data_IF_754574171476
#
_entry.id   IF_754574171476
#
_cell.length_a   1.000
_cell.length_b   1.000
_cell.length_c   1.000
_cell.angle_alpha   90.00
_cell.angle_beta   90.00
_cell.angle_gamma   90.00
#
_symmetry.space_group_name_H-M   'P 1'
#
loop_
_entity.id
_entity.type
_entity.pdbx_description
1 polymer ?
#
# COMPACT_ATOMS: atom_id res chain seq x y z
N UNK A 1 23.28 33.60 -32.47
CA UNK A 1 24.19 33.80 -30.84
C UNK A 1 23.31 34.78 -30.43
N UNK A 2 22.12 34.65 -29.59
CA UNK A 2 22.79 34.18 -27.82
C UNK A 2 22.26 32.87 -27.64
N UNK A 3 22.62 32.95 -26.26
CA UNK A 3 23.34 31.78 -25.42
C UNK A 3 22.15 30.61 -25.19
N UNK A 4 22.17 29.06 -24.54
CA UNK A 4 21.51 28.18 -24.21
C UNK A 4 22.06 28.70 -22.66
N UNK A 5 21.25 29.09 -21.53
CA UNK A 5 21.52 28.28 -20.50
C UNK A 5 20.87 27.00 -19.85
N UNK A 6 21.63 25.95 -19.79
CA UNK A 6 20.96 24.38 -19.26
C UNK A 6 21.72 24.88 -17.55
N UNK A 7 19.99 24.47 -17.16
CA UNK A 7 19.76 24.61 -15.58
C UNK A 7 19.98 23.06 -15.55
N UNK A 8 21.76 23.00 -14.76
CA UNK A 8 21.85 21.24 -14.04
C UNK A 8 21.06 20.92 -12.35
N UNK A 9 20.34 19.75 -12.00
CA UNK A 9 19.40 19.86 -11.20
C UNK A 9 20.74 19.46 -10.13
N UNK A 10 20.83 19.52 -9.28
CA UNK A 10 21.90 18.95 -8.15
C UNK A 10 20.95 17.93 -7.32
N UNK A 11 21.47 16.76 -7.47
CA UNK A 11 21.08 15.35 -6.58
C UNK A 11 21.40 15.58 -5.29
N UNK A 12 20.63 15.64 -4.39
CA UNK A 12 21.21 15.38 -2.98
C UNK A 12 20.89 14.00 -2.31
N UNK A 13 22.18 13.13 -2.28
CA UNK A 13 22.64 11.76 -1.62
C UNK A 13 22.44 12.28 -0.11
N UNK A 14 21.32 11.55 0.01
CA UNK A 14 21.44 11.67 2.10
C UNK A 14 21.88 10.41 2.24
N UNK A 15 23.37 10.39 2.69
CA UNK A 15 24.39 8.74 3.21
C UNK A 15 23.92 9.05 4.91
N UNK A 16 23.44 8.00 4.76
CA UNK A 16 22.61 7.38 6.41
C UNK A 16 23.86 7.15 7.28
N UNK A 17 24.76 7.33 8.15
CA UNK A 17 25.90 7.00 8.61
C UNK A 17 25.20 5.66 10.25
N UNK A 18 26.22 4.56 9.54
CA UNK A 18 25.59 3.88 10.80
C UNK A 18 26.53 3.69 11.99
N UNK A 19 26.66 3.68 13.01
CA UNK A 19 27.60 3.91 14.16
C UNK A 19 27.24 2.65 14.78
N UNK A 20 28.51 1.80 14.20
CA UNK A 20 28.61 0.31 15.27
C UNK A 20 29.40 0.75 16.34
N UNK A 21 28.79 0.63 17.57
CA UNK A 21 29.74 0.61 19.05
C UNK A 21 30.44 -0.73 19.00
N UNK A 22 31.45 -1.35 18.81
CA UNK A 22 32.19 -2.27 19.30
C UNK A 22 32.71 -2.33 21.02
N UNK A 23 31.90 -3.15 21.58
CA UNK A 23 32.15 -3.07 23.56
C UNK A 23 33.53 -4.50 23.32
N UNK A 24 34.40 -4.44 23.80
CA UNK A 24 35.34 -5.37 23.86
C UNK A 24 35.23 -5.24 25.39
N UNK A 25 35.64 -7.27 25.90
CA UNK A 25 35.61 -7.12 27.49
C UNK A 25 36.35 -8.54 27.71
N UNK A 26 37.48 -8.22 28.37
CA UNK A 26 38.95 -8.92 28.08
C UNK A 26 38.10 -10.17 29.00
N UNK A 27 38.92 -11.40 28.45
CA UNK A 27 39.65 -12.57 29.18
C UNK A 27 40.53 -12.35 30.66
N UNK A 28 40.51 -12.82 31.53
CA UNK A 28 41.19 -13.71 33.03
C UNK A 28 40.59 -14.18 33.93
N UNK A 29 41.07 -15.77 34.12
CA UNK A 29 41.87 -16.43 35.59
C UNK A 29 39.63 -17.23 35.54
N UNK A 30 40.10 -18.78 35.32
CA UNK A 30 41.04 -19.68 35.92
C UNK A 30 40.34 -20.01 37.42
N UNK A 31 40.61 -21.89 37.63
CA UNK A 31 40.24 -22.86 38.44
C UNK A 31 38.79 -22.48 39.57
N UNK A 32 38.98 -23.82 39.00
CA UNK A 32 38.12 -25.07 40.37
C UNK A 32 36.85 -25.45 40.81
N UNK A 33 36.36 -26.41 40.74
CA UNK A 33 36.20 -27.25 42.03
C UNK A 33 34.89 -28.07 41.41
N UNK A 34 34.95 -29.27 41.35
CA UNK A 34 33.80 -30.31 41.31
C UNK A 34 32.80 -30.33 42.57
N UNK A 35 31.12 -30.17 41.93
CA UNK A 35 30.15 -30.24 42.54
C UNK A 35 29.02 -30.61 41.52
N UNK A 36 28.51 -32.20 42.56
CA UNK A 36 27.71 -33.02 41.87
C UNK A 36 26.32 -31.86 41.90
N UNK A 37 25.70 -31.60 40.81
CA UNK A 37 24.42 -30.95 40.88
C UNK A 37 23.56 -31.12 39.45
N UNK A 38 22.53 -32.20 40.17
CA UNK A 38 21.44 -32.74 39.47
C UNK A 38 20.21 -31.73 39.07
N UNK A 39 20.85 -31.47 37.70
CA UNK A 39 20.49 -30.80 36.51
C UNK A 39 19.07 -31.37 36.41
N UNK A 40 17.68 -30.97 37.17
CA UNK A 40 16.89 -31.08 36.21
C UNK A 40 16.18 -30.23 35.02
N UNK A 41 16.29 -31.16 34.37
CA UNK A 41 15.98 -30.47 32.64
C UNK A 41 15.02 -29.82 32.85
N UNK A 42 14.76 -28.40 32.89
CA UNK A 42 13.71 -27.32 32.75
C UNK A 42 13.08 -27.48 31.21
N UNK A 43 12.12 -28.37 31.22
CA UNK A 43 11.01 -28.62 30.11
C UNK A 43 11.39 -27.07 29.17
N UNK A 44 11.91 -26.85 28.52
CA UNK A 44 12.01 -25.47 27.45
C UNK A 44 11.00 -25.44 26.83
N UNK A 45 9.67 -24.75 27.18
CA UNK A 45 8.49 -24.66 27.23
C UNK A 45 8.49 -23.74 25.97
N UNK A 46 9.15 -23.75 24.90
CA UNK A 46 9.56 -23.54 23.47
C UNK A 46 8.48 -22.79 23.10
N UNK A 47 8.00 -21.57 22.78
CA UNK A 47 6.88 -21.39 21.98
C UNK A 47 6.40 -21.91 20.88
N UNK A 48 5.57 -22.73 20.51
CA UNK A 48 5.42 -23.36 18.80
C UNK A 48 6.06 -22.29 17.84
N UNK A 49 6.63 -22.85 16.75
CA UNK A 49 7.35 -22.02 16.35
C UNK A 49 6.32 -21.26 15.21
N UNK A 50 6.18 -19.85 14.87
CA UNK A 50 4.83 -19.61 14.03
C UNK A 50 4.75 -20.18 12.88
N UNK A 51 3.33 -21.13 12.19
CA UNK A 51 3.57 -21.54 11.30
C UNK A 51 3.58 -20.73 10.37
N UNK A 52 4.86 -20.95 9.49
CA UNK A 52 5.08 -19.69 8.29
C UNK A 52 3.60 -19.78 7.44
N UNK A 53 3.28 -17.85 7.32
CA UNK A 53 2.32 -17.50 6.76
C UNK A 53 2.36 -18.00 5.29
N UNK A 54 1.41 -18.48 4.80
CA UNK A 54 1.04 -19.12 3.80
C UNK A 54 1.52 -18.23 2.65
N UNK A 55 2.24 -18.55 1.25
CA UNK A 55 2.77 -17.30 0.65
C UNK A 55 2.24 -18.32 -1.03
N UNK A 56 1.29 -17.23 -1.75
CA UNK A 56 1.04 -16.92 -3.23
C UNK A 56 1.47 -16.73 -4.14
N UNK A 57 1.01 -16.97 -5.38
CA UNK A 57 1.37 -16.23 -6.86
C UNK A 57 0.64 -16.23 -7.30
N UNK A 58 0.67 -15.60 -8.73
CA UNK A 58 -0.29 -15.06 -9.79
C UNK A 58 -0.78 -16.27 -10.91
N UNK A 59 -1.37 -15.75 -11.71
CA UNK A 59 -1.38 -16.18 -13.80
C UNK A 59 -1.93 -14.98 -13.88
N UNK A 60 -1.88 -14.19 -15.19
CA UNK A 60 -1.72 -13.75 -15.71
C UNK A 60 -3.10 -14.06 -16.53
N UNK A 61 -3.87 -13.06 -16.04
CA UNK A 61 -5.92 -13.50 -17.12
C UNK A 61 -5.55 -12.51 -18.57
N UNK A 62 -5.10 -11.07 -18.21
CA UNK A 62 -5.34 -9.98 -18.96
C UNK A 62 -4.15 -9.15 -18.81
N UNK A 63 -3.76 -8.67 -19.48
CA UNK A 63 -3.11 -7.21 -19.94
C UNK A 63 -3.69 -5.77 -20.28
N UNK A 64 -3.90 -5.01 -19.72
CA UNK A 64 -4.41 -3.96 -20.28
C UNK A 64 -3.40 -2.89 -19.99
N UNK A 65 -3.58 -1.16 -21.32
CA UNK A 65 -3.14 -0.57 -21.51
C UNK A 65 -3.12 0.29 -19.90
N UNK A 66 -2.19 1.07 -19.36
CA UNK A 66 -2.13 1.95 -18.31
C UNK A 66 -1.27 2.93 -18.77
N UNK A 67 -1.55 4.67 -18.04
CA UNK A 67 -0.84 5.61 -18.54
C UNK A 67 0.62 5.64 -18.00
N UNK A 68 1.50 5.96 -18.82
CA UNK A 68 2.89 5.69 -17.88
C UNK A 68 3.20 7.43 -16.98
N UNK A 69 2.58 7.98 -17.27
CA UNK A 69 2.27 9.19 -16.59
C UNK A 69 1.97 9.47 -15.43
N UNK A 70 1.17 8.60 -15.08
CA UNK A 70 -0.01 8.27 -13.83
C UNK A 70 0.70 7.83 -12.71
N UNK A 71 1.05 8.34 -11.22
CA UNK A 71 1.66 8.01 -10.62
C UNK A 71 0.57 7.70 -9.39
N UNK A 72 0.13 6.22 -9.35
CA UNK A 72 -0.92 5.46 -9.21
C UNK A 72 -1.21 5.63 -7.67
N UNK A 73 -1.97 6.39 -6.41
CA UNK A 73 -1.90 5.84 -5.20
C UNK A 73 -3.37 5.90 -4.56
N UNK A 74 -4.54 5.23 -5.55
CA UNK A 74 -5.52 4.72 -4.89
C UNK A 74 -6.08 4.01 -6.61
N UNK A 75 -6.28 2.68 -6.78
CA UNK A 75 -7.05 2.53 -7.62
C UNK A 75 -8.33 1.40 -7.00
N UNK A 76 -9.59 1.70 -7.67
CA UNK A 76 -10.64 1.08 -7.31
C UNK A 76 -11.67 0.74 -8.44
N UNK A 77 -12.06 -1.01 -8.42
CA UNK A 77 -13.19 -0.56 -9.63
C UNK A 77 -14.49 -0.96 -8.83
N UNK A 78 -15.48 -0.18 -9.42
CA UNK A 78 -16.81 0.21 -9.21
C UNK A 78 -17.76 0.38 -9.93
N UNK A 79 -19.07 0.20 -10.13
CA UNK A 79 -20.43 0.34 -11.15
C UNK A 79 -19.56 -0.34 -12.73
N UNK A 80 -18.78 -1.78 -12.78
CA UNK A 80 -18.43 -1.82 -13.70
C UNK A 80 -17.46 -1.04 -14.13
N UNK A 81 -16.91 -0.06 -13.60
CA UNK A 81 -15.74 0.66 -14.14
C UNK A 81 -14.30 1.36 -13.38
N UNK A 82 -13.66 1.57 -13.94
CA UNK A 82 -12.24 1.48 -13.13
C UNK A 82 -11.77 3.43 -12.47
N UNK A 83 -11.70 3.12 -11.39
CA UNK A 83 -11.17 4.29 -10.96
C UNK A 83 -10.03 4.45 -10.42
N UNK A 84 -9.23 6.15 -10.80
CA UNK A 84 -7.97 6.13 -10.09
C UNK A 84 -7.96 7.59 -9.41
N UNK A 85 -6.99 7.51 -8.61
CA UNK A 85 -6.45 9.13 -7.82
C UNK A 85 -5.04 8.51 -8.22
N UNK A 86 -4.58 9.51 -8.63
CA UNK A 86 -2.85 10.44 -8.90
C UNK A 86 -2.43 11.09 -7.87
N UNK A 87 -0.97 10.89 -7.69
CA UNK A 87 -0.29 11.46 -6.80
C UNK A 87 0.75 12.89 -7.38
N UNK A 88 1.62 13.26 -7.00
CA UNK A 88 2.15 14.58 -7.55
C UNK A 88 1.67 15.79 -7.32
N UNK A 89 2.20 16.81 -6.59
CA UNK A 89 1.45 18.13 -6.90
C UNK A 89 1.61 18.62 -8.15
N UNK A 90 0.23 19.43 -8.64
CA UNK A 90 0.11 20.06 -9.79
C UNK A 90 -0.24 19.02 -10.76
N UNK A 91 -0.22 17.52 -10.24
CA UNK A 91 -0.71 16.75 -11.71
C UNK A 91 -2.08 15.45 -10.65
N UNK A 92 -1.74 15.88 -9.43
CA UNK A 92 -2.24 15.07 -8.37
C UNK A 92 -4.04 14.81 -9.03
N UNK A 93 -5.15 14.23 -9.05
CA UNK A 93 -6.01 14.07 -9.28
C UNK A 93 -7.15 12.34 -9.58
N UNK A 94 -8.59 12.59 -9.44
CA UNK A 94 -9.39 11.66 -9.99
C UNK A 94 -9.73 11.77 -11.47
N UNK A 95 -9.67 9.94 -11.83
CA UNK A 95 -9.95 9.92 -13.30
C UNK A 95 -10.70 8.49 -12.94
N UNK A 96 -11.68 8.63 -14.03
CA UNK A 96 -12.32 7.44 -14.69
C UNK A 96 -11.53 6.52 -16.06
N UNK A 97 -11.13 5.47 -15.76
CA UNK A 97 -10.50 4.69 -16.89
C UNK A 97 -11.37 4.28 -17.99
N UNK A 98 -11.37 3.66 -19.17
CA UNK A 98 -11.68 2.99 -19.81
C UNK A 98 -10.50 1.40 -19.82
N UNK A 99 -10.56 0.67 -19.20
CA UNK A 99 -10.23 -0.66 -18.66
C UNK A 99 -9.38 -1.10 -19.79
N UNK A 100 -10.26 -1.13 -21.44
CA UNK A 100 -9.78 -1.65 -22.16
C UNK A 100 -8.55 -0.82 -23.36
N UNK A 101 -9.39 0.37 -23.19
CA UNK A 101 -7.79 1.30 -23.99
C UNK A 101 -6.57 2.18 -23.00
N UNK A 102 -7.31 2.36 -21.42
CA UNK A 102 -5.99 2.75 -20.77
C UNK A 102 -6.57 4.60 -20.57
N UNK A 103 -7.47 4.74 -21.99
CA UNK A 103 -7.98 6.21 -22.17
C UNK A 103 -8.65 6.76 -20.75
N UNK A 104 -8.37 7.99 -20.02
CA UNK A 104 -9.25 9.09 -19.20
C UNK A 104 -10.16 9.13 -19.64
N UNK A 105 -11.68 8.49 -19.63
CA UNK A 105 -12.50 9.12 -19.83
C UNK A 105 -13.20 10.61 -19.22
N UNK A 106 -13.07 10.71 -18.25
CA UNK A 106 -12.74 11.97 -17.11
C UNK A 106 -11.83 12.24 -15.96
N UNK A 107 -11.71 13.62 -15.80
CA UNK A 107 -11.11 14.09 -15.00
C UNK A 107 -11.41 14.86 -14.09
N UNK A 108 -10.89 14.90 -12.40
CA UNK A 108 -11.00 16.30 -11.95
C UNK A 108 -9.83 16.23 -10.94
N UNK A 109 -8.69 17.16 -11.72
CA UNK A 109 -7.61 17.71 -10.94
C UNK A 109 -7.75 17.97 -9.40
N UNK A 110 -6.77 17.94 -8.53
CA UNK A 110 -6.97 18.09 -7.70
C UNK A 110 -5.72 19.02 -7.19
N UNK A 111 -6.00 20.56 -6.53
CA UNK A 111 -5.49 21.79 -6.82
C UNK A 111 -4.15 21.44 -5.89
N UNK A 112 -3.26 22.20 -6.48
CA UNK A 112 -1.83 22.92 -5.26
C UNK A 112 -2.67 23.59 -3.98
N UNK A 113 -1.76 22.78 -3.01
CA UNK A 113 -0.65 22.44 -2.81
C UNK A 113 -1.07 20.97 -2.86
N UNK A 114 -1.97 20.12 -2.58
CA UNK A 114 -2.40 18.89 -2.30
C UNK A 114 -1.26 17.70 -3.39
N UNK A 115 -1.15 16.45 -2.77
CA UNK A 115 -0.30 15.54 -3.10
C UNK A 115 -2.19 14.59 -2.79
N UNK A 116 -2.54 13.87 -4.05
CA UNK A 116 -3.11 12.67 -3.87
C UNK A 116 -2.89 11.95 -3.60
N UNK A 117 -3.84 10.60 -2.66
CA UNK A 117 -3.32 9.49 -1.91
C UNK A 117 -4.62 8.57 -2.32
N UNK A 118 -4.59 8.02 -1.75
CA UNK A 118 -5.67 6.36 -1.88
C UNK A 118 -7.31 7.08 -1.84
N UNK A 119 -7.86 6.41 -2.30
CA UNK A 119 -9.18 6.86 -2.97
C UNK A 119 -10.69 5.34 -2.41
N UNK A 120 -11.63 5.91 -2.24
CA UNK A 120 -12.54 4.49 -2.43
C UNK A 120 -14.16 5.37 -2.76
N UNK A 121 -14.37 5.27 -3.23
CA UNK A 121 -16.09 5.10 -2.95
C UNK A 121 -16.98 4.31 -2.53
N UNK A 122 -17.67 4.81 -1.94
CA UNK A 122 -18.83 4.29 -0.82
C UNK A 122 -20.31 4.98 -0.69
N UNK A 123 -21.49 4.77 -0.90
CA UNK A 123 -22.64 4.56 -1.28
C UNK A 123 -22.50 6.04 -2.74
N UNK A 124 -22.74 6.98 -2.47
CA UNK A 124 -22.86 7.74 -3.31
C UNK A 124 -21.53 9.09 -3.33
N UNK A 125 -20.55 8.67 -2.63
CA UNK A 125 -19.58 9.72 -2.68
C UNK A 125 -17.83 8.59 -3.07
N UNK A 126 -16.83 9.48 -3.09
CA UNK A 126 -16.29 8.99 -3.27
C UNK A 126 -14.76 9.75 -2.59
N UNK A 127 -14.43 9.41 -1.99
CA UNK A 127 -13.37 9.89 -1.15
C UNK A 127 -11.63 9.66 -1.39
N UNK A 128 -10.62 10.97 -1.30
CA UNK A 128 -9.41 10.94 -2.22
C UNK A 128 -8.92 11.42 -0.60
N UNK A 129 -7.87 10.64 0.01
CA UNK A 129 -6.76 11.40 0.81
C UNK A 129 -5.72 12.39 0.44
N UNK A 130 -5.41 12.62 0.89
CA UNK A 130 -4.11 13.71 0.63
C UNK A 130 -3.05 13.11 1.13
N UNK A 131 -1.60 13.07 1.16
CA UNK A 131 -0.37 12.48 1.49
C UNK A 131 -0.06 13.36 2.91
N UNK A 132 0.55 14.61 3.19
CA UNK A 132 0.62 15.08 4.19
C UNK A 132 -0.08 16.26 4.38
N UNK A 133 -1.53 17.11 3.64
CA UNK A 133 -2.20 17.75 3.90
C UNK A 133 -3.30 17.88 5.04
N UNK A 134 -3.42 16.20 5.70
CA UNK A 134 -4.68 16.01 6.72
C UNK A 134 -6.08 16.46 5.65
N UNK A 135 -5.91 16.23 4.34
CA UNK A 135 -7.42 16.19 3.83
C UNK A 135 -7.72 14.98 3.53
N UNK A 136 -9.14 14.97 3.40
CA UNK A 136 -10.31 14.03 2.96
C UNK A 136 -11.05 14.45 1.82
N UNK A 137 -10.69 14.71 0.86
CA UNK A 137 -12.04 15.55 -0.47
C UNK A 137 -13.04 14.50 -0.87
N UNK A 138 -14.24 15.10 -0.58
CA UNK A 138 -15.15 14.26 -1.23
C UNK A 138 -16.17 14.51 -2.44
N UNK A 139 -16.47 13.66 -2.99
CA UNK A 139 -17.23 14.41 -4.49
C UNK A 139 -18.27 12.98 -4.48
N UNK A 140 -19.02 13.95 -5.44
CA UNK A 140 -20.00 12.82 -6.17
C UNK A 140 -19.70 11.82 -6.89
N UNK A 141 -19.03 10.59 -6.82
CA UNK A 141 -18.73 9.69 -7.49
C UNK A 141 -18.97 9.51 -8.93
N UNK A 142 -20.22 9.79 -9.88
CA UNK A 142 -20.86 10.12 -10.75
C UNK A 142 -20.20 11.11 -11.55
N UNK A 143 -20.17 12.56 -11.60
CA UNK A 143 -19.97 13.52 -11.64
C UNK A 143 -18.67 13.95 -11.53
N UNK A 144 -18.00 13.68 -10.25
CA UNK A 144 -16.37 14.69 -9.60
C UNK A 144 -16.64 15.54 -9.11
N UNK A 145 -17.63 16.45 -9.03
CA UNK A 145 -18.40 17.28 -8.43
C UNK A 145 -17.91 17.22 -7.08
N UNK A 146 -16.95 18.27 -6.87
CA UNK A 146 -16.49 18.13 -4.45
C UNK A 146 -17.75 18.36 -4.19
N UNK A 147 -17.81 17.57 -2.98
CA UNK A 147 -19.19 17.54 -2.14
C UNK A 147 -18.43 18.26 -1.02
N UNK A 148 -17.19 18.52 -0.42
CA UNK A 148 -17.28 18.42 0.66
C UNK A 148 -15.39 18.23 1.46
N UNK A 149 -15.08 17.93 2.09
CA UNK A 149 -13.98 18.24 2.60
C UNK A 149 -13.74 17.59 4.33
N UNK A 150 -12.91 16.62 5.06
CA UNK A 150 -12.82 16.48 6.05
C UNK A 150 -11.36 16.61 6.04
N UNK A 151 -11.09 16.49 7.58
CA UNK A 151 -9.63 17.34 7.86
C UNK A 151 -9.08 15.74 8.56
N UNK A 152 -8.05 15.44 8.90
CA UNK A 152 -7.23 14.55 9.63
C UNK A 152 -5.89 14.37 10.23
N UNK A 153 -5.19 13.95 11.59
CA UNK A 153 -4.02 14.26 11.72
C UNK A 153 -3.51 13.04 10.81
N UNK A 154 -2.00 13.18 10.84
CA UNK A 154 -0.95 12.89 10.15
C UNK A 154 -1.11 12.10 8.97
N UNK A 155 -0.71 11.60 8.21
CA UNK A 155 -0.68 11.26 6.92
C UNK A 155 -1.54 10.19 6.41
N UNK A 156 -2.02 10.17 5.30
CA UNK A 156 -3.12 9.59 4.51
C UNK A 156 -2.33 8.82 3.03
N UNK A 157 -2.77 7.42 3.12
CA UNK A 157 -1.80 6.39 2.27
C UNK A 157 -3.20 5.59 1.64
N UNK A 158 -3.36 4.45 1.58
CA UNK A 158 -4.29 3.68 1.05
C UNK A 158 -5.82 4.09 1.46
N UNK A 159 -6.76 3.80 0.89
CA UNK A 159 -8.25 3.68 1.32
C UNK A 159 -8.96 2.68 0.67
N UNK A 160 -9.68 1.83 1.46
CA UNK A 160 -10.90 0.76 1.01
C UNK A 160 -12.17 0.81 2.12
N UNK A 161 -13.08 0.20 1.87
CA UNK A 161 -14.16 0.02 2.41
C UNK A 161 -14.38 -1.57 2.57
N UNK A 162 -15.13 -1.88 3.98
CA UNK A 162 -15.68 -2.70 3.95
C UNK A 162 -17.38 -2.79 3.59
N UNK A 163 -18.13 -2.05 2.95
CA UNK A 163 -19.50 -1.58 2.45
C UNK A 163 -19.83 -0.74 3.83
N UNK A 164 -18.87 -0.38 5.07
CA UNK A 164 -20.33 0.48 5.99
C UNK A 164 -18.99 1.15 6.03
N UNK A 165 -17.51 1.27 6.38
CA UNK A 165 -16.76 2.29 7.48
C UNK A 165 -15.43 2.27 6.04
N UNK A 166 -14.70 3.54 6.33
CA UNK A 166 -13.65 3.68 5.43
C UNK A 166 -12.68 3.29 5.91
N UNK A 167 -11.87 2.60 5.51
CA UNK A 167 -10.50 1.93 5.81
C UNK A 167 -9.13 2.20 5.77
N UNK A 168 -8.53 2.97 6.33
CA UNK A 168 -7.49 3.87 5.97
C UNK A 168 -6.28 3.34 6.27
N UNK A 169 -4.83 3.54 5.16
CA UNK A 169 -3.72 3.09 5.98
C UNK A 169 -2.28 4.49 5.84
N UNK A 170 -1.64 4.73 6.76
CA UNK A 170 -0.68 5.98 6.48
C UNK A 170 0.67 5.56 6.47
N UNK A 171 1.10 4.39 5.76
CA UNK A 171 2.31 4.15 5.75
C UNK A 171 2.84 3.22 7.09
N UNK A 172 2.56 3.43 8.21
CA UNK A 172 2.59 2.73 9.38
C UNK A 172 2.55 1.55 9.51
N UNK A 173 2.73 0.73 10.49
CA UNK A 173 1.74 -0.77 10.70
C UNK A 173 -0.15 -0.73 10.92
N UNK A 174 0.00 0.70 11.37
CA UNK A 174 -1.55 0.84 11.70
C UNK A 174 -2.46 1.15 10.64
N UNK A 175 -3.82 0.10 11.00
CA UNK A 175 -4.87 0.67 9.68
C UNK A 175 -5.94 1.18 10.83
N UNK A 176 -6.77 2.25 10.38
CA UNK A 176 -7.82 3.01 10.87
C UNK A 176 -9.11 2.81 9.87
N UNK A 177 -10.09 2.53 10.89
CA UNK A 177 -11.50 2.52 10.20
C UNK A 177 -12.03 3.69 10.69
N UNK A 178 -12.73 4.69 9.64
CA UNK A 178 -13.43 5.64 9.69
C UNK A 178 -14.98 5.64 9.55
N UNK A 179 -15.35 6.68 10.13
CA UNK A 179 -17.08 6.71 10.21
C UNK A 179 -17.32 7.58 8.57
N UNK A 180 -17.72 7.48 7.48
CA UNK A 180 -17.90 7.92 6.36
C UNK A 180 -18.44 9.30 6.45
N UNK A 181 -19.68 10.00 7.68
CA UNK A 181 -19.91 10.79 7.75
C UNK A 181 -18.98 11.97 8.67
N UNK A 182 -18.13 11.60 9.06
CA UNK A 182 -17.91 12.70 10.18
C UNK A 182 -15.97 12.47 10.18
N UNK A 183 -15.66 11.17 9.43
CA UNK A 183 -14.34 11.12 9.18
C UNK A 183 -13.29 10.94 10.68
N UNK A 184 -14.27 10.57 12.18
CA UNK A 184 -13.22 10.08 12.95
C UNK A 184 -13.04 8.82 13.11
N UNK A 185 -12.19 8.35 13.86
CA UNK A 185 -11.45 7.08 14.07
C UNK A 185 -12.42 6.43 14.90
N UNK A 186 -12.92 4.72 14.74
CA UNK A 186 -13.91 4.31 15.52
C UNK A 186 -13.09 2.77 15.83
N UNK A 187 -12.11 2.75 14.99
CA UNK A 187 -11.04 1.40 14.95
C UNK A 187 -9.86 1.87 14.74
N UNK A 188 -9.18 1.53 15.28
CA UNK A 188 -7.38 1.02 15.13
C UNK A 188 -7.08 -0.61 15.16
N UNK A 189 -6.20 -0.64 14.34
CA UNK A 189 -5.60 -2.55 14.01
C UNK A 189 -4.34 -2.41 13.58
N UNK A 190 -3.49 -3.24 14.31
CA UNK A 190 -2.28 -3.25 14.13
C UNK A 190 -1.75 -4.37 13.31
N UNK A 191 -1.30 -4.26 12.08
CA UNK A 191 -0.96 -5.21 10.76
C UNK A 191 0.25 -5.91 11.52
N UNK A 192 0.27 -7.29 11.79
CA UNK A 192 1.47 -8.03 12.12
C UNK A 192 1.44 -9.69 11.13
N UNK A 193 2.96 -9.57 11.12
CA UNK A 193 3.09 -11.09 10.48
C UNK A 193 3.69 -12.23 11.35
N UNK A 194 3.18 -12.91 12.00
CA UNK A 194 3.92 -13.81 13.23
C UNK A 194 4.17 -12.82 14.23
N UNK A 195 3.25 -11.86 14.28
CA UNK A 195 3.61 -10.93 15.83
C UNK A 195 4.96 -9.94 15.35
N UNK A 196 5.80 -9.62 14.40
CA UNK A 196 6.13 -8.84 13.64
C UNK A 196 5.13 -8.04 13.33
N UNK A 197 5.35 -6.50 13.36
CA UNK A 197 4.35 -5.33 12.75
C UNK A 197 4.85 -5.10 11.32
N UNK A 198 3.60 -5.21 10.72
CA UNK A 198 4.68 -5.20 8.80
C UNK A 198 3.88 -3.45 8.96
N UNK A 199 5.10 -3.04 8.71
CA UNK A 199 5.18 -1.29 8.09
C UNK A 199 4.89 -0.89 6.13
N UNK A 200 4.89 -0.01 6.50
CA UNK A 200 5.00 0.48 4.96
C UNK A 200 3.67 -0.08 4.04
N UNK A 201 2.12 -0.11 4.90
CA UNK A 201 1.54 -0.46 4.31
C UNK A 201 0.92 0.98 3.57
N UNK A 202 0.58 0.95 2.19
CA UNK A 202 0.37 1.45 1.32
C UNK A 202 -1.02 1.17 0.85
N UNK A 203 -1.52 1.01 -0.41
CA UNK A 203 -2.94 1.29 -1.27
C UNK A 203 -3.31 0.23 -0.58
N UNK A 204 -4.43 -0.43 -0.90
CA UNK A 204 -5.56 -1.01 -0.09
C UNK A 204 -7.10 -1.30 -1.23
N UNK A 205 -7.11 -2.55 -1.00
CA UNK A 205 -8.20 -3.12 -1.33
C UNK A 205 -9.45 -4.22 -0.46
N UNK A 206 -10.37 -3.86 -0.62
CA UNK A 206 -11.19 -5.01 0.66
C UNK A 206 -11.75 -6.38 -0.82
N UNK A 207 -11.23 -7.48 0.34
CA UNK A 207 -11.16 -8.57 -0.92
C UNK A 207 -11.92 -10.08 -0.47
N UNK A 208 -13.21 -10.23 -0.59
CA UNK A 208 -13.75 -11.14 0.50
C UNK A 208 -13.45 -11.52 1.45
N UNK A 209 -13.88 -10.42 1.67
CA UNK A 209 -13.96 -9.92 3.24
C UNK A 209 -12.51 -10.56 3.97
N UNK A 210 -11.14 -9.78 3.37
CA UNK A 210 -9.73 -9.38 3.52
C UNK A 210 -9.70 -8.21 3.45
N UNK A 211 -8.46 -7.48 4.34
CA UNK A 211 -7.83 -6.43 3.73
C UNK A 211 -6.92 -6.48 3.04
N UNK A 212 -6.45 -6.66 1.78
CA UNK A 212 -5.31 -6.59 0.92
C UNK A 212 -4.49 -5.51 0.68
N UNK A 213 -3.24 -5.52 0.85
CA UNK A 213 -2.71 -4.15 0.99
C UNK A 213 -1.13 -4.68 0.25
N UNK A 214 -0.71 -3.15 -0.38
CA UNK A 214 0.77 -3.04 -1.22
C UNK A 214 1.50 -2.87 -0.12
N UNK A 215 3.07 -3.20 0.08
CA UNK A 215 3.63 -2.96 0.75
C UNK A 215 4.55 -2.09 0.44
N UNK A 216 5.13 -0.85 -0.19
CA UNK A 216 5.50 -0.05 -0.35
C UNK A 216 6.73 -1.00 -0.23
N UNK A 217 7.43 -0.41 -1.58
CA UNK A 217 9.35 -0.89 -2.33
C UNK A 217 9.01 -2.47 -2.41
N UNK A 218 7.96 -3.10 -2.15
CA UNK A 218 8.16 -4.37 -1.71
C UNK A 218 7.14 -5.02 -3.42
N UNK A 219 7.37 -6.01 -3.97
CA UNK A 219 6.72 -6.41 -4.59
C UNK A 219 5.61 -7.75 -4.35
N UNK A 220 5.08 -7.27 -3.77
CA UNK A 220 4.25 -8.16 -2.54
C UNK A 220 2.63 -7.20 -2.20
N UNK A 221 1.49 -7.99 -2.35
CA UNK A 221 0.70 -7.88 -1.09
C UNK A 221 0.03 -8.97 -0.07
N UNK A 222 -0.02 -8.08 1.14
CA UNK A 222 0.00 -8.40 2.59
C UNK A 222 -1.73 -8.60 2.13
N UNK A 223 -2.65 -9.77 2.67
CA UNK A 223 -3.71 -10.08 2.78
C UNK A 223 -4.18 -10.53 4.68
N UNK A 224 -4.55 -9.15 4.96
CA UNK A 224 -5.04 -8.89 6.43
C UNK A 224 -6.13 -9.34 6.76
N UNK A 225 -6.40 -10.30 7.82
CA UNK A 225 -7.21 -10.32 8.59
C UNK A 225 -7.93 -8.47 9.17
N UNK A 226 -9.23 -8.72 9.04
CA UNK A 226 -9.53 -7.28 9.11
C UNK A 226 -10.29 -7.44 10.89
N UNK A 227 -10.03 -8.73 11.65
CA UNK A 227 -10.69 -8.85 12.62
C UNK A 227 -9.43 -8.84 13.65
N UNK A 228 -8.36 -9.31 13.23
CA UNK A 228 -7.16 -9.62 14.19
C UNK A 228 -5.85 -8.43 13.81
N UNK A 229 -6.21 -8.86 12.47
CA UNK A 229 -4.55 -7.77 11.82
C UNK A 229 -3.39 -8.21 11.49
N UNK A 230 -3.67 -10.05 11.42
CA UNK A 230 -2.95 -10.45 11.38
C UNK A 230 -2.58 -10.78 9.47
N UNK A 231 -1.54 -10.80 9.20
CA UNK A 231 -1.62 -11.28 7.74
C UNK A 231 -1.57 -12.46 8.18
N UNK A 232 -2.94 -13.09 7.06
CA UNK A 232 -3.01 -14.43 6.89
C UNK A 232 -2.05 -15.21 5.36
N UNK A 233 -1.91 -14.81 4.74
CA UNK A 233 -1.55 -14.80 3.25
C UNK A 233 -0.31 -13.57 2.95
N UNK A 234 0.60 -13.99 2.21
CA UNK A 234 1.34 -13.13 1.30
C UNK A 234 1.40 -13.01 -0.80
N UNK A 235 0.75 -12.34 -1.41
CA UNK A 235 0.61 -12.32 -2.76
C UNK A 235 2.02 -12.28 -3.20
N UNK A 236 3.03 -13.02 -4.11
CA UNK A 236 4.34 -12.65 -4.47
C UNK A 236 4.07 -11.92 -6.00
N UNK A 237 4.11 -10.44 -6.04
CA UNK A 237 4.11 -10.07 -7.64
C UNK A 237 5.17 -10.48 -8.06
N UNK A 238 6.22 -10.82 -7.65
CA UNK A 238 7.68 -10.88 -8.31
C UNK A 238 7.92 -11.08 -9.81
N UNK A 239 8.28 -9.81 -10.76
CA UNK A 239 8.19 -10.37 -11.94
C UNK A 239 7.03 -10.29 -12.54
N UNK A 240 6.29 -9.69 -12.25
CA UNK A 240 4.60 -9.34 -12.42
C UNK A 240 4.91 -8.04 -13.81
N UNK A 241 5.70 -7.24 -13.73
CA UNK A 241 6.09 -5.97 -14.63
C UNK A 241 7.40 -6.84 -14.95
N UNK A 242 7.56 -6.59 -16.33
CA UNK A 242 8.93 -7.36 -17.24
C UNK A 242 9.77 -5.87 -17.29
N UNK A 243 11.26 -6.21 -16.90
CA UNK A 243 12.55 -5.14 -16.41
C UNK A 243 12.12 -4.28 -17.47
N UNK A 244 12.05 -4.39 -18.94
CA UNK A 244 11.86 -3.68 -19.76
C UNK A 244 11.43 -2.56 -19.91
N UNK A 245 10.25 -2.80 -19.40
CA UNK A 245 8.78 -1.53 -18.64
C UNK A 245 9.05 -0.66 -17.49
N UNK A 246 10.01 -1.11 -16.69
CA UNK A 246 10.60 -0.17 -15.75
C UNK A 246 11.49 1.37 -16.13
N UNK A 247 10.51 2.26 -15.52
CA UNK A 247 11.64 3.56 -16.35
C UNK A 247 12.42 4.50 -15.14
N UNK A 248 12.11 3.14 -13.60
CA UNK A 248 13.19 4.54 -12.83
C UNK A 248 13.18 3.47 -11.34
N UNK A 249 13.30 4.18 -10.33
CA UNK A 249 13.02 3.59 -9.30
C UNK A 249 11.80 3.70 -7.91
N UNK A 250 10.85 4.69 -8.73
CA UNK A 250 9.46 5.63 -8.09
C UNK A 250 8.67 4.32 -8.98
N UNK A 251 8.31 3.48 -9.76
CA UNK A 251 7.57 2.78 -10.61
C UNK A 251 7.76 1.19 -9.85
N UNK A 252 6.93 1.78 -8.20
CA UNK A 252 6.85 0.49 -7.47
C UNK A 252 5.16 -0.19 -7.82
N UNK A 253 5.10 -1.29 -7.63
CA UNK A 253 4.01 -1.75 -7.54
C UNK A 253 3.08 -1.15 -5.96
N UNK A 254 1.89 -0.79 -6.93
CA UNK A 254 0.59 0.24 -6.50
C UNK A 254 -0.42 0.31 -7.05
N UNK A 255 -1.70 0.13 -6.04
CA UNK A 255 -2.78 -0.35 -6.77
C UNK A 255 -3.40 -1.53 -6.92
N UNK A 256 -4.65 -1.47 -5.89
CA UNK A 256 -5.26 -2.89 -6.39
C UNK A 256 -6.38 -2.42 -6.48
N UNK A 257 -7.76 -3.45 -7.40
CA UNK A 257 -9.01 -2.91 -7.61
C UNK A 257 -9.69 -4.82 -7.75
N UNK A 258 -10.76 -4.62 -7.08
CA UNK A 258 -11.75 -5.80 -7.17
C UNK A 258 -12.68 -5.82 -7.82
N UNK A 259 -13.03 -6.53 -8.52
CA UNK A 259 -14.66 -6.76 -9.21
C UNK A 259 -15.27 -7.79 -8.64
N UNK A 260 -15.71 -7.52 -7.11
CA UNK A 260 -16.67 -8.74 -6.59
C UNK A 260 -17.53 -9.61 -7.51
N UNK A 261 -18.42 -8.72 -8.93
CA UNK A 261 -19.32 -9.60 -9.68
C UNK A 261 -19.06 -10.53 -10.21
N UNK A 262 -17.34 -10.10 -10.99
CA UNK A 262 -16.95 -11.58 -11.90
C UNK A 262 -15.46 -12.08 -11.13
N UNK A 263 -15.76 -11.91 -10.17
CA UNK A 263 -14.21 -12.17 -9.64
C UNK A 263 -12.70 -12.16 -9.66
N UNK A 264 -12.70 -10.82 -10.43
CA UNK A 264 -11.38 -10.79 -10.77
C UNK A 264 -10.65 -9.31 -10.16
N UNK A 265 -9.07 -9.48 -10.46
CA UNK A 265 -8.65 -8.49 -9.28
C UNK A 265 -7.75 -8.23 -10.34
N UNK A 266 -7.58 -6.69 -10.20
CA UNK A 266 -6.78 -5.61 -11.06
C UNK A 266 -5.60 -5.20 -9.96
N UNK A 267 -4.63 -5.56 -10.78
CA UNK A 267 -3.10 -4.74 -10.00
C UNK A 267 -2.13 -3.75 -10.84
N UNK A 268 -1.81 -3.05 -10.75
CA UNK A 268 -1.02 -1.86 -11.70
C UNK A 268 0.03 -1.54 -10.47
N UNK A 269 1.05 -0.42 -11.02
CA UNK A 269 2.30 0.14 -10.38
C UNK A 269 1.88 1.52 -10.44
N UNK A 270 2.81 2.51 -9.67
CA UNK A 270 3.09 4.21 -10.34
C UNK A 270 4.10 3.88 -11.69
N UNK A 271 3.74 4.98 -12.54
CA UNK A 271 3.77 4.68 -13.75
C UNK A 271 4.01 3.76 -14.61
N UNK A 272 3.47 2.44 -14.52
CA UNK A 272 3.49 1.72 -14.73
C UNK A 272 2.83 2.16 -16.50
N UNK A 273 3.21 1.12 -17.61
CA UNK A 273 2.27 0.90 -18.67
C UNK A 273 1.50 0.40 -19.05
N UNK A 274 0.97 -0.64 -17.99
CA UNK A 274 0.22 -1.69 -17.92
C UNK A 274 -0.43 -1.65 -16.69
N UNK A 275 -1.79 -2.21 -16.52
CA UNK A 275 -2.32 -2.70 -15.88
C UNK A 275 -2.85 -4.28 -15.76
N UNK A 276 -2.72 -5.11 -14.94
CA UNK A 276 -3.11 -6.81 -14.92
C UNK A 276 -4.51 -6.98 -13.91
N UNK A 277 -4.92 -7.58 -15.21
CA UNK A 277 -5.79 -9.02 -14.39
C UNK A 277 -5.09 -10.09 -13.85
N UNK A 278 -5.19 -10.46 -12.64
CA UNK A 278 -4.10 -11.79 -12.07
C UNK A 278 -5.45 -12.68 -11.66
N UNK A 279 -4.70 -14.29 -11.31
CA UNK A 279 -5.39 -14.50 -10.87
C UNK A 279 -4.45 -15.27 -9.10
N UNK A 280 -5.04 -15.81 -8.52
CA UNK A 280 -4.11 -16.18 -7.38
C UNK A 280 -4.21 -17.95 -7.46
N UNK A 281 -2.74 -18.24 -7.39
CA UNK A 281 -2.79 -19.97 -6.81
C UNK A 281 -1.65 -19.56 -5.57
N UNK A 282 -1.91 -21.04 -4.81
CA UNK A 282 -0.71 -21.28 -3.75
C UNK A 282 0.60 -21.27 -4.57
N UNK A 283 1.93 -20.80 -3.96
CA UNK A 283 3.36 -21.21 -4.19
C UNK A 283 3.93 -22.30 -4.26
#
# INVERSE_FOLDING_TARGET
MPLLTTFRRSRATSVMILLATAGLVGTAGAFGACGDANHSAAADSGTPAATRTPTYTFDVVNVYPHDPAAFTQGLQWHDNRLFESTGQVGTSGLREVDLSSGRVVRQQPLEQPHFGEGMVILGDKLYQLTWQSGKAFTYDWKTFTRTGTFSYDGEGWGLTTDGTSLIMSNGSASIVWRDPNTFAVTKTLSVTDRGTPVAAINELEWVKGEIWANVWQVDSIARIDPNTGTVIGWIDLSNLLPKIDRTGNEDVLNGIAYDAAKDRIFVTGKLWPKLYEISIKPR
#
